data_IF_983129003396
#
_entry.id   IF_983129003396
#
_cell.length_a   1.000
_cell.length_b   1.000
_cell.length_c   1.000
_cell.angle_alpha   90.00
_cell.angle_beta   90.00
_cell.angle_gamma   90.00
#
_symmetry.space_group_name_H-M   'P 1'
#
loop_
_entity.id
_entity.type
_entity.pdbx_description
1 polymer ?
#
# COMPACT_ATOMS: atom_id res chain seq x y z
N UNK A 1 -28.51 -4.09 -18.69
CA UNK A 1 -28.18 -4.96 -17.38
C UNK A 1 -27.63 -6.35 -17.78
N UNK A 2 -28.37 -7.38 -18.84
CA UNK A 2 -27.94 -8.73 -19.01
C UNK A 2 -26.49 -8.70 -19.53
N UNK A 3 -26.17 -8.19 -20.51
CA UNK A 3 -24.69 -7.86 -21.01
C UNK A 3 -23.70 -7.71 -19.84
N UNK A 4 -24.02 -6.86 -18.98
CA UNK A 4 -22.81 -7.15 -17.87
C UNK A 4 -22.81 -8.36 -17.20
N UNK A 5 -23.98 -8.95 -16.94
CA UNK A 5 -23.67 -10.45 -15.94
C UNK A 5 -23.55 -11.25 -16.94
N UNK A 6 -23.61 -11.40 -17.96
CA UNK A 6 -22.74 -12.69 -18.74
C UNK A 6 -21.01 -11.94 -18.87
N UNK A 7 -21.21 -11.21 -19.22
CA UNK A 7 -19.61 -10.30 -19.19
C UNK A 7 -18.85 -11.30 -17.92
N UNK A 8 -19.31 -10.95 -16.48
CA UNK A 8 -19.15 -11.23 -15.55
C UNK A 8 -19.01 -12.89 -15.18
N UNK A 9 -20.51 -13.36 -16.00
CA UNK A 9 -20.33 -15.17 -15.78
C UNK A 9 -18.97 -15.78 -16.57
N UNK A 10 -18.82 -15.04 -17.71
CA UNK A 10 -17.53 -15.16 -18.52
C UNK A 10 -16.64 -15.13 -17.90
N UNK A 11 -16.05 -14.25 -17.46
CA UNK A 11 -14.80 -14.08 -16.67
C UNK A 11 -14.42 -14.93 -15.63
N UNK A 12 -15.66 -14.89 -14.69
CA UNK A 12 -15.66 -16.26 -13.59
C UNK A 12 -14.99 -17.62 -14.24
N UNK A 13 -16.00 -17.98 -15.22
CA UNK A 13 -15.45 -19.19 -15.48
C UNK A 13 -14.18 -19.55 -16.52
N UNK A 14 -14.00 -18.01 -17.10
CA UNK A 14 -12.41 -18.27 -17.47
C UNK A 14 -11.46 -17.99 -16.75
N UNK A 15 -11.66 -17.51 -15.62
CA UNK A 15 -10.47 -17.24 -14.61
C UNK A 15 -10.58 -18.91 -13.56
N UNK A 16 -11.52 -19.08 -13.56
CA UNK A 16 -11.37 -20.83 -13.22
C UNK A 16 -11.16 -21.64 -13.72
N UNK A 17 -11.56 -21.86 -15.01
CA UNK A 17 -10.73 -22.68 -16.66
C UNK A 17 -9.35 -22.93 -16.43
N UNK A 18 -9.09 -21.11 -16.31
CA UNK A 18 -7.27 -20.81 -16.39
C UNK A 18 -6.60 -21.07 -15.24
N UNK A 19 -7.06 -21.36 -14.26
CA UNK A 19 -6.59 -21.51 -12.55
C UNK A 19 -6.65 -23.05 -12.63
N UNK A 20 -7.25 -23.65 -12.87
CA UNK A 20 -7.11 -25.48 -13.51
C UNK A 20 -6.43 -26.00 -14.12
N UNK A 21 -6.17 -25.11 -15.61
CA UNK A 21 -5.08 -25.35 -16.69
C UNK A 21 -3.88 -24.64 -16.42
N UNK A 22 -3.48 -24.03 -16.13
CA UNK A 22 -2.01 -23.31 -15.39
C UNK A 22 -1.15 -24.33 -14.86
N UNK A 23 -0.26 -25.34 -15.01
CA UNK A 23 -0.32 -26.04 -14.29
C UNK A 23 0.97 -25.24 -13.46
N UNK A 24 1.18 -24.61 -12.80
CA UNK A 24 2.35 -23.55 -12.06
C UNK A 24 2.15 -22.55 -11.72
N UNK A 25 0.93 -22.23 -10.97
CA UNK A 25 0.72 -21.17 -10.06
C UNK A 25 0.76 -21.01 -8.42
N UNK A 26 1.49 -22.11 -7.94
CA UNK A 26 1.90 -22.74 -6.72
C UNK A 26 2.82 -22.11 -6.65
N UNK A 27 4.27 -22.70 -7.44
CA UNK A 27 5.35 -23.17 -6.93
C UNK A 27 6.46 -21.99 -7.69
N UNK A 28 6.09 -21.67 -8.87
CA UNK A 28 6.43 -20.44 -9.69
C UNK A 28 5.93 -19.13 -8.83
N UNK A 29 5.23 -19.16 -8.65
CA UNK A 29 4.59 -18.00 -7.91
C UNK A 29 4.96 -17.86 -6.69
N UNK A 30 4.89 -18.84 -5.73
CA UNK A 30 5.63 -18.42 -4.49
C UNK A 30 7.01 -18.26 -4.55
N UNK A 31 8.08 -19.04 -5.75
CA UNK A 31 9.21 -18.76 -6.15
C UNK A 31 9.87 -17.09 -6.11
N UNK A 32 8.71 -16.22 -7.15
CA UNK A 32 8.76 -15.31 -7.50
C UNK A 32 8.67 -14.24 -6.52
N UNK A 33 7.57 -14.81 -5.47
CA UNK A 33 7.34 -13.39 -4.66
C UNK A 33 8.40 -13.80 -3.70
N UNK A 34 9.01 -14.75 -3.35
CA UNK A 34 10.33 -14.71 -1.93
C UNK A 34 11.10 -13.85 -2.71
N UNK A 35 11.55 -14.31 -4.33
CA UNK A 35 12.65 -13.24 -4.67
C UNK A 35 12.26 -11.97 -4.97
N UNK A 36 11.10 -11.42 -5.18
CA UNK A 36 10.36 -10.44 -5.35
C UNK A 36 10.28 -9.75 -3.91
N UNK A 37 9.93 -10.16 -3.10
CA UNK A 37 9.68 -9.95 -1.38
C UNK A 37 11.32 -9.42 -0.45
N UNK A 38 12.44 -10.23 -1.01
CA UNK A 38 13.33 -10.15 -0.55
C UNK A 38 13.91 -8.75 -1.26
N UNK A 39 14.12 -9.24 -2.61
CA UNK A 39 14.37 -7.31 -3.45
C UNK A 39 13.96 -6.65 -3.23
N UNK A 40 12.57 -6.67 -2.68
CA UNK A 40 11.23 -5.00 -2.25
C UNK A 40 11.42 -5.00 -0.76
N UNK A 41 11.49 -6.38 0.01
CA UNK A 41 11.60 -5.80 1.24
C UNK A 41 12.88 -4.82 1.62
N UNK A 42 14.17 -4.80 0.98
CA UNK A 42 15.52 -4.30 1.83
C UNK A 42 15.03 -2.46 0.82
N UNK A 43 14.27 -2.22 -0.54
CA UNK A 43 13.67 -1.10 -0.41
C UNK A 43 13.00 -0.35 0.03
N UNK A 44 11.97 -1.33 0.48
CA UNK A 44 10.47 -1.12 1.33
C UNK A 44 11.18 -0.66 2.63
N UNK A 45 12.03 -0.85 3.35
CA UNK A 45 12.55 -1.10 4.46
C UNK A 45 13.28 1.24 4.72
N UNK A 46 14.16 1.01 3.49
CA UNK A 46 14.65 2.23 3.17
C UNK A 46 13.56 3.21 2.84
N UNK A 47 12.71 2.91 2.29
CA UNK A 47 12.10 3.83 2.13
C UNK A 47 10.63 4.34 2.97
N UNK A 48 10.12 3.07 3.45
CA UNK A 48 9.92 3.39 4.79
C UNK A 48 10.05 4.22 6.26
N UNK A 49 11.85 4.35 6.22
CA UNK A 49 12.48 4.42 7.10
C UNK A 49 12.30 6.12 6.95
N UNK A 50 13.08 6.22 5.77
CA UNK A 50 12.65 7.43 4.95
C UNK A 50 11.55 8.54 5.23
N UNK A 51 10.83 7.52 5.03
CA UNK A 51 9.04 8.25 5.18
C UNK A 51 8.60 8.60 6.76
N UNK A 52 8.85 7.53 7.61
CA UNK A 52 8.51 7.77 9.03
C UNK A 52 9.34 9.18 9.57
N UNK A 53 10.70 9.39 9.16
CA UNK A 53 11.82 9.92 9.68
C UNK A 53 11.33 11.51 8.92
N UNK A 54 10.66 11.83 7.88
CA UNK A 54 10.05 12.87 7.09
C UNK A 54 8.92 13.06 8.04
N UNK A 55 7.98 12.27 8.29
CA UNK A 55 6.85 12.47 9.04
C UNK A 55 7.11 13.02 10.84
N UNK A 56 7.99 12.37 11.09
CA UNK A 56 8.72 12.49 12.66
C UNK A 56 8.87 13.93 12.52
N UNK A 57 9.41 14.52 11.98
CA UNK A 57 10.06 16.14 11.78
C UNK A 57 9.25 16.64 11.36
N UNK A 58 8.20 16.60 10.11
CA UNK A 58 7.37 17.44 10.04
C UNK A 58 5.98 17.21 11.17
N UNK A 59 6.09 16.45 11.93
CA UNK A 59 4.95 16.66 13.23
C UNK A 59 5.53 17.46 14.15
N UNK A 60 6.73 17.14 14.63
CA UNK A 60 7.82 18.01 15.34
C UNK A 60 7.66 19.55 14.79
N UNK A 61 7.60 19.58 13.58
CA UNK A 61 7.56 21.03 13.01
C UNK A 61 6.11 21.36 13.21
N UNK A 62 5.52 20.71 12.95
CA UNK A 62 3.70 20.91 13.52
C UNK A 62 3.22 21.33 14.72
N UNK A 63 3.75 20.47 15.40
CA UNK A 63 3.65 21.08 16.92
C UNK A 63 3.97 21.81 17.68
N UNK A 64 5.98 22.17 17.20
CA UNK A 64 5.91 23.55 17.77
C UNK A 64 5.43 24.70 16.76
N UNK A 65 4.58 24.61 15.50
CA UNK A 65 4.24 25.96 15.19
C UNK A 65 2.97 26.00 15.82
N UNK A 66 1.97 24.83 16.25
CA UNK A 66 0.81 24.96 16.46
C UNK A 66 0.91 25.76 18.13
N UNK A 67 2.11 25.09 18.87
CA UNK A 67 2.69 25.74 20.25
C UNK A 67 2.57 27.23 19.98
N UNK A 68 3.45 28.02 19.23
CA UNK A 68 3.51 29.39 18.87
C UNK A 68 2.30 29.72 18.06
N UNK A 69 1.70 29.01 17.90
CA UNK A 69 0.11 29.89 17.14
C UNK A 69 -1.20 30.30 18.61
N UNK A 70 -0.78 28.52 19.23
CA UNK A 70 -1.44 28.36 20.62
C UNK A 70 -1.01 29.70 21.97
N UNK A 71 0.05 30.28 21.73
CA UNK A 71 0.70 31.45 22.59
C UNK A 71 0.68 32.47 22.09
N UNK A 72 0.14 33.21 20.86
CA UNK A 72 -0.04 34.39 20.25
C UNK A 72 -1.91 34.62 19.75
N UNK A 73 -2.54 33.41 19.85
CA UNK A 73 -4.07 33.69 20.62
C UNK A 73 -4.52 33.58 22.28
N UNK A 74 -3.84 34.03 22.83
CA UNK A 74 -4.34 34.24 23.84
C UNK A 74 -4.70 35.76 24.11
N UNK A 75 -5.80 36.01 23.51
CA UNK A 75 -6.54 37.58 24.06
C UNK A 75 -6.33 37.73 25.30
N UNK A 76 -5.51 38.84 26.12
CA UNK A 76 -5.36 39.18 27.73
C UNK A 76 -7.00 39.55 28.06
N UNK A 77 -7.81 38.64 28.70
CA UNK A 77 -8.78 39.04 29.35
C UNK A 77 -8.44 40.18 30.60
#
# INVERSE_FOLDING_TARGET
MKMILSFFTGAVVGAAAALMFAPSSGEKLRGQIRAEADARSQKFHADWQKGMDEMRTRMDKMQSDISQMRHKDEPAA
#
